data_IF_324471131723
#
_entry.id   IF_324471131723
#
_cell.length_a   1.000
_cell.length_b   1.000
_cell.length_c   1.000
_cell.angle_alpha   90.00
_cell.angle_beta   90.00
_cell.angle_gamma   90.00
#
_symmetry.space_group_name_H-M   'P 1'
#
loop_
_entity.id
_entity.type
_entity.pdbx_description
1 polymer ?
#
# COMPACT_ATOMS: atom_id res chain seq x y z
N UNK A 1 30.55 -54.60 33.46
CA UNK A 1 31.55 -52.87 33.50
C UNK A 1 30.85 -51.93 32.59
N UNK A 2 30.30 -50.78 33.57
CA UNK A 2 30.02 -49.79 32.89
C UNK A 2 28.95 -48.45 34.22
N UNK A 3 30.07 -48.07 34.42
CA UNK A 3 29.59 -47.70 35.76
C UNK A 3 30.15 -46.38 35.78
N UNK A 4 29.82 -45.15 35.03
CA UNK A 4 30.10 -43.93 34.82
C UNK A 4 29.85 -43.00 36.25
N UNK A 5 30.54 -42.69 37.29
CA UNK A 5 30.49 -41.24 37.79
C UNK A 5 30.98 -39.92 37.55
N UNK A 6 29.46 -39.02 37.87
CA UNK A 6 29.83 -37.55 37.02
C UNK A 6 29.54 -37.01 37.90
N UNK A 7 30.32 -35.84 38.90
CA UNK A 7 30.32 -34.81 39.57
C UNK A 7 29.46 -33.75 39.46
N UNK A 8 29.24 -32.71 40.08
CA UNK A 8 28.45 -31.48 40.21
C UNK A 8 29.43 -30.55 39.01
N UNK A 9 30.97 -30.67 38.85
CA UNK A 9 31.94 -29.96 38.03
C UNK A 9 31.47 -30.41 36.74
N UNK A 10 31.53 -32.16 36.56
CA UNK A 10 30.71 -32.29 35.30
C UNK A 10 29.57 -31.42 34.71
N UNK A 11 28.66 -31.43 35.53
CA UNK A 11 27.68 -30.82 34.91
C UNK A 11 27.38 -29.45 34.44
N UNK A 12 28.65 -28.59 35.03
CA UNK A 12 29.18 -27.35 34.91
C UNK A 12 29.38 -26.96 33.54
N UNK A 13 30.05 -27.74 32.99
CA UNK A 13 31.10 -27.79 31.53
C UNK A 13 29.52 -27.73 30.53
N UNK A 14 28.79 -28.59 30.87
CA UNK A 14 26.99 -28.93 30.04
C UNK A 14 26.37 -27.92 30.32
N UNK A 15 26.35 -27.17 31.31
CA UNK A 15 25.34 -26.09 31.64
C UNK A 15 26.58 -24.59 30.66
N UNK A 16 27.59 -24.71 31.09
CA UNK A 16 28.14 -23.57 30.09
C UNK A 16 28.02 -23.84 28.87
N UNK A 17 28.20 -24.73 28.00
CA UNK A 17 28.03 -25.70 26.67
C UNK A 17 26.69 -25.24 26.11
N UNK A 18 25.61 -25.38 27.06
CA UNK A 18 24.32 -25.36 27.07
C UNK A 18 23.58 -23.47 26.88
N UNK A 19 24.66 -22.67 27.93
CA UNK A 19 24.51 -21.22 27.70
C UNK A 19 25.55 -21.07 26.22
N UNK A 20 26.24 -21.01 26.19
CA UNK A 20 27.03 -20.48 25.02
C UNK A 20 26.09 -21.19 23.79
N UNK A 21 25.67 -22.26 23.36
CA UNK A 21 25.04 -22.50 22.50
C UNK A 21 23.32 -21.77 22.75
N UNK A 22 22.90 -21.54 23.37
CA UNK A 22 21.86 -20.66 23.38
C UNK A 22 21.64 -19.03 23.02
N UNK A 23 22.98 -18.53 23.30
CA UNK A 23 23.14 -17.22 22.78
C UNK A 23 23.38 -17.02 21.39
N UNK A 24 24.17 -18.40 20.84
CA UNK A 24 24.33 -18.22 19.44
C UNK A 24 22.90 -18.43 18.41
N UNK A 25 22.39 -19.18 19.03
CA UNK A 25 20.79 -19.26 18.72
C UNK A 25 20.09 -18.19 18.89
N UNK A 26 19.81 -17.20 20.16
CA UNK A 26 19.57 -16.16 20.29
C UNK A 26 19.90 -15.07 18.97
N UNK A 27 21.30 -14.98 18.74
CA UNK A 27 22.14 -14.10 17.60
C UNK A 27 21.11 -14.69 16.52
N UNK A 28 21.65 -15.63 16.14
CA UNK A 28 20.75 -16.07 14.86
C UNK A 28 19.03 -15.87 14.85
N UNK A 29 18.48 -15.80 15.77
CA UNK A 29 17.12 -16.15 15.55
C UNK A 29 16.45 -14.18 15.74
N UNK A 30 17.70 -13.38 16.12
CA UNK A 30 17.64 -11.59 15.67
C UNK A 30 18.17 -11.66 14.84
N UNK A 31 18.87 -12.17 14.25
CA UNK A 31 18.86 -12.06 12.00
C UNK A 31 18.08 -12.32 11.34
N UNK A 32 17.48 -13.46 11.96
CA UNK A 32 16.00 -13.58 11.06
C UNK A 32 14.80 -12.61 11.36
N UNK A 33 14.77 -12.19 12.59
CA UNK A 33 14.05 -11.09 12.74
C UNK A 33 14.14 -9.81 11.99
N UNK A 34 15.34 -9.57 12.15
CA UNK A 34 15.59 -8.12 11.63
C UNK A 34 15.59 -8.02 9.93
N UNK A 35 15.77 -9.33 9.10
CA UNK A 35 15.65 -10.01 7.94
C UNK A 35 14.06 -9.82 7.43
N UNK A 36 12.86 -10.32 8.36
CA UNK A 36 11.37 -10.32 8.35
C UNK A 36 10.89 -8.90 8.28
N UNK A 37 11.98 -8.08 9.84
CA UNK A 37 11.06 -6.80 9.74
C UNK A 37 11.74 -5.76 8.26
N UNK A 38 13.02 -6.13 8.39
CA UNK A 38 13.19 -5.27 7.12
C UNK A 38 12.13 -5.68 5.75
N UNK A 39 11.78 -7.32 5.73
CA UNK A 39 10.88 -7.37 4.54
C UNK A 39 9.42 -6.78 4.76
N UNK A 40 8.72 -6.63 6.48
CA UNK A 40 7.59 -6.49 6.69
C UNK A 40 7.69 -4.53 6.31
N UNK A 41 8.83 -4.00 6.82
CA UNK A 41 8.74 -2.46 6.49
C UNK A 41 8.87 -1.99 5.25
N UNK A 42 9.35 -2.86 4.27
CA UNK A 42 9.45 -2.89 2.89
C UNK A 42 8.40 -2.82 1.88
N UNK A 43 7.33 -3.67 2.65
CA UNK A 43 5.81 -3.94 2.41
C UNK A 43 5.12 -2.96 2.61
N UNK A 44 5.16 -2.62 4.19
CA UNK A 44 4.06 -1.36 4.62
C UNK A 44 4.19 -0.27 4.16
N UNK A 45 5.60 -0.17 3.33
CA UNK A 45 5.84 1.14 2.36
C UNK A 45 5.25 1.13 1.36
N UNK A 46 4.60 -0.50 0.88
CA UNK A 46 4.03 -0.07 -0.54
C UNK A 46 2.49 0.32 -0.19
N UNK A 47 1.94 -0.06 1.18
CA UNK A 47 0.73 0.20 1.85
C UNK A 47 -0.08 1.42 1.62
N UNK A 48 0.69 2.48 1.59
CA UNK A 48 0.49 4.20 1.83
C UNK A 48 -0.38 4.87 0.50
N UNK A 49 0.36 4.35 -0.44
CA UNK A 49 -0.07 4.95 -1.56
C UNK A 49 -1.50 4.31 -2.64
N UNK A 50 -1.71 3.03 -2.00
CA UNK A 50 -2.82 2.75 -2.60
C UNK A 50 -4.20 3.18 -2.29
N UNK A 51 -4.63 3.55 -0.78
CA UNK A 51 -5.92 4.09 -0.55
C UNK A 51 -5.90 5.45 -1.50
N UNK A 52 -4.86 6.49 -1.71
CA UNK A 52 -4.94 7.41 -2.71
C UNK A 52 -5.31 7.26 -3.97
N UNK A 53 -4.73 6.02 -4.16
CA UNK A 53 -4.95 5.71 -5.73
C UNK A 53 -6.46 5.83 -5.80
N UNK A 54 -7.00 4.80 -5.11
CA UNK A 54 -8.64 4.80 -5.13
C UNK A 54 -8.97 5.35 -4.66
N UNK A 55 -8.60 6.73 -3.85
CA UNK A 55 -9.58 7.24 -3.71
C UNK A 55 -9.65 8.99 -5.51
N UNK A 56 -8.48 8.63 -5.54
CA UNK A 56 -7.95 9.32 -6.88
C UNK A 56 -8.76 9.04 -8.30
N UNK A 57 -9.16 7.17 -8.18
CA UNK A 57 -10.14 7.20 -9.31
C UNK A 57 -11.36 7.15 -9.30
N UNK A 58 -12.04 6.77 -7.77
CA UNK A 58 -13.12 7.37 -7.83
C UNK A 58 -13.69 9.00 -7.88
N UNK A 59 -13.00 9.82 -6.96
CA UNK A 59 -13.05 11.42 -7.46
C UNK A 59 -13.11 11.21 -9.24
N UNK A 60 -12.21 11.09 -9.77
CA UNK A 60 -12.09 11.08 -11.18
C UNK A 60 -13.84 10.42 -12.23
N UNK A 61 -13.80 9.56 -11.35
CA UNK A 61 -15.31 8.33 -12.50
C UNK A 61 -17.01 9.14 -11.83
N UNK A 62 -16.50 9.89 -10.22
CA UNK A 62 -17.61 10.46 -9.85
C UNK A 62 -18.06 12.42 -10.58
N UNK A 63 -16.93 12.69 -11.10
CA UNK A 63 -17.14 13.80 -11.92
C UNK A 63 -17.10 13.72 -13.02
N UNK A 64 -17.02 12.23 -13.92
CA UNK A 64 -17.01 11.96 -15.23
C UNK A 64 -18.78 11.52 -15.36
N UNK A 65 -18.94 10.59 -14.13
CA UNK A 65 -20.38 10.31 -13.83
C UNK A 65 -21.46 11.71 -14.30
N UNK A 66 -20.99 12.63 -13.44
CA UNK A 66 -21.60 13.90 -13.01
C UNK A 66 -21.72 14.43 -14.46
N UNK A 67 -20.89 14.32 -14.97
CA UNK A 67 -20.47 15.55 -16.43
C UNK A 67 -21.06 14.44 -17.71
N UNK A 68 -21.13 13.16 -17.50
CA UNK A 68 -21.69 12.59 -18.90
C UNK A 68 -23.31 12.70 -17.94
N UNK A 69 -24.16 12.96 -16.94
CA UNK A 69 -25.37 13.06 -16.49
C UNK A 69 -25.70 14.09 -17.26
N UNK A 70 -24.92 15.13 -16.78
CA UNK A 70 -25.63 16.75 -17.16
C UNK A 70 -25.76 16.83 -18.76
N UNK A 71 -24.35 16.07 -19.70
CA UNK A 71 -24.44 16.28 -21.04
C UNK A 71 -25.49 15.13 -21.99
N UNK A 72 -26.27 14.13 -20.89
CA UNK A 72 -27.33 13.41 -21.44
C UNK A 72 -28.51 13.73 -20.76
N UNK A 73 -28.47 14.75 -20.01
CA UNK A 73 -29.71 16.04 -19.70
C UNK A 73 -30.15 16.69 -21.21
N UNK A 74 -28.96 17.31 -21.19
CA UNK A 74 -28.79 18.53 -22.20
C UNK A 74 -29.49 17.69 -23.91
N UNK A 75 -28.41 16.33 -24.08
CA UNK A 75 -29.20 16.10 -25.32
C UNK A 75 -30.75 15.06 -25.35
N UNK A 76 -31.31 15.31 -24.37
CA UNK A 76 -32.85 15.12 -24.54
C UNK A 76 -33.35 13.78 -25.28
N UNK A 77 -32.69 13.01 -25.18
CA UNK A 77 -32.88 11.79 -26.19
C UNK A 77 -32.86 12.17 -27.53
N UNK A 78 -32.35 13.13 -28.18
CA UNK A 78 -31.62 13.48 -29.12
C UNK A 78 -30.31 12.31 -30.05
N UNK A 79 -29.94 11.22 -29.42
CA UNK A 79 -28.98 10.79 -29.33
C UNK A 79 -29.35 8.84 -29.46
N UNK A 80 -29.19 7.80 -30.20
CA UNK A 80 -29.19 6.85 -29.89
C UNK A 80 -28.26 6.40 -29.23
N UNK A 81 -28.65 4.56 -28.68
CA UNK A 81 -27.57 3.92 -27.71
C UNK A 81 -26.33 3.78 -28.39
N UNK A 82 -26.16 3.85 -29.72
CA UNK A 82 -24.83 3.63 -30.27
C UNK A 82 -23.69 5.02 -29.78
N UNK A 83 -24.20 6.12 -29.96
CA UNK A 83 -23.63 7.38 -29.79
C UNK A 83 -22.96 7.46 -28.00
N UNK A 84 -24.00 7.31 -27.52
CA UNK A 84 -24.06 7.27 -26.65
C UNK A 84 -22.71 6.26 -25.72
N UNK A 85 -22.92 4.98 -26.09
CA UNK A 85 -21.66 4.18 -25.84
C UNK A 85 -20.37 4.98 -26.22
N UNK A 86 -20.61 5.26 -27.48
CA UNK A 86 -19.07 5.89 -28.14
C UNK A 86 -18.70 7.55 -27.03
N UNK A 87 -19.50 7.55 -26.40
CA UNK A 87 -19.43 9.07 -25.41
C UNK A 87 -18.99 8.82 -24.27
N UNK A 88 -19.53 7.44 -23.81
CA UNK A 88 -18.73 6.73 -22.83
C UNK A 88 -17.23 6.72 -22.52
N UNK A 89 -17.42 5.38 -23.99
CA UNK A 89 -16.16 5.02 -24.10
C UNK A 89 -14.93 6.40 -24.22
N UNK A 90 -15.32 7.35 -25.27
CA UNK A 90 -14.66 8.46 -24.98
C UNK A 90 -14.31 9.65 -23.53
N UNK A 91 -15.27 9.69 -23.07
CA UNK A 91 -14.95 9.90 -21.53
C UNK A 91 -14.40 9.27 -20.91
N UNK A 92 -14.35 7.63 -20.66
CA UNK A 92 -13.15 6.87 -19.82
C UNK A 92 -11.92 7.02 -20.42
N UNK A 93 -11.97 6.98 -21.52
CA UNK A 93 -10.27 7.10 -22.26
C UNK A 93 -10.20 8.70 -21.71
N UNK A 94 -10.68 9.28 -21.72
CA UNK A 94 -10.30 10.90 -21.32
C UNK A 94 -9.76 10.73 -19.95
N UNK A 95 -10.61 10.23 -19.09
CA UNK A 95 -10.35 10.15 -17.20
C UNK A 95 -9.15 9.72 -17.38
N UNK A 96 -8.97 7.93 -17.65
CA UNK A 96 -8.21 7.17 -18.15
C UNK A 96 -6.41 7.37 -18.33
N UNK A 97 -6.64 8.61 -18.89
CA UNK A 97 -5.19 9.35 -19.62
C UNK A 97 -4.86 10.36 -18.59
N UNK A 98 -5.75 10.92 -18.22
CA UNK A 98 -5.39 12.10 -16.91
C UNK A 98 -5.12 11.63 -15.43
N UNK A 99 -5.61 10.30 -14.78
CA UNK A 99 -5.51 9.95 -13.67
C UNK A 99 -3.93 8.89 -13.78
N UNK A 100 -3.89 8.93 -14.85
CA UNK A 100 -2.41 7.85 -15.29
C UNK A 100 -1.08 8.25 -14.76
N UNK A 101 -0.99 9.22 -15.26
CA UNK A 101 0.29 9.78 -14.70
C UNK A 101 0.60 10.03 -13.18
N UNK A 102 -0.73 10.80 -12.41
CA UNK A 102 0.01 10.67 -11.09
C UNK A 102 -0.24 9.28 -10.54
N UNK A 103 -0.81 8.51 -10.65
CA UNK A 103 -1.00 6.87 -10.33
C UNK A 103 0.39 6.58 -10.51
N UNK A 104 1.22 6.69 -12.15
CA UNK A 104 2.35 6.28 -12.17
C UNK A 104 3.40 6.87 -11.37
N UNK A 105 2.97 8.17 -10.62
CA UNK A 105 4.05 8.97 -9.52
C UNK A 105 4.09 8.32 -8.17
N UNK A 106 2.78 8.42 -7.80
CA UNK A 106 2.14 7.32 -6.88
C UNK A 106 2.81 5.91 -6.47
N UNK A 107 3.29 5.58 -7.83
CA UNK A 107 3.57 3.70 -7.28
C UNK A 107 5.52 3.93 -7.62
N UNK A 108 6.05 4.74 -8.41
CA UNK A 108 6.78 4.75 -8.86
C UNK A 108 8.65 5.92 -8.00
N UNK A 109 7.57 6.90 -7.25
CA UNK A 109 8.02 7.62 -6.71
C UNK A 109 8.29 7.09 -5.02
N UNK A 110 9.41 6.53 -4.78
CA UNK A 110 9.77 5.98 -3.37
C UNK A 110 10.25 6.69 -2.48
N UNK A 111 10.90 7.83 -3.08
CA UNK A 111 11.88 8.76 -2.08
C UNK A 111 11.28 9.57 -1.36
N UNK A 112 10.44 9.80 -2.31
CA UNK A 112 8.89 11.24 -2.09
C UNK A 112 7.83 11.39 -1.71
N UNK A 113 7.29 9.82 -1.49
CA UNK A 113 6.18 9.33 -1.61
C UNK A 113 5.10 10.02 -0.77
N UNK A 114 5.66 10.02 0.32
CA UNK A 114 5.12 11.33 1.15
C UNK A 114 4.40 12.60 0.87
N UNK A 115 4.96 12.99 0.09
CA UNK A 115 5.25 14.26 -0.81
C UNK A 115 4.10 14.80 -1.60
N UNK A 116 4.50 13.17 -2.74
CA UNK A 116 3.50 12.86 -3.68
C UNK A 116 2.06 12.82 -3.25
N UNK A 117 1.82 11.81 -2.43
CA UNK A 117 0.84 11.98 -1.68
C UNK A 117 -0.05 12.77 -1.28
N UNK A 118 0.41 13.97 -0.60
CA UNK A 118 0.05 15.08 -0.25
C UNK A 118 -0.18 15.95 -1.30
N UNK A 119 0.82 16.33 -2.53
CA UNK A 119 0.61 17.14 -3.57
C UNK A 119 -0.99 16.52 -4.27
N UNK A 120 -0.83 15.67 -4.37
CA UNK A 120 -2.20 14.68 -5.21
C UNK A 120 -3.41 14.43 -4.53
N UNK A 121 -3.27 14.56 -2.70
CA UNK A 121 -4.76 14.76 -2.47
C UNK A 121 -4.94 15.96 -2.17
N UNK A 122 -4.31 16.91 -1.88
CA UNK A 122 -4.23 18.05 -2.24
C UNK A 122 -5.27 18.95 -3.44
N UNK A 123 -4.24 18.85 -4.56
CA UNK A 123 -4.30 18.87 -6.05
C UNK A 123 -5.94 18.45 -6.32
N UNK A 124 -6.36 16.97 -6.20
CA UNK A 124 -7.82 16.49 -6.38
C UNK A 124 -8.81 16.67 -5.39
N UNK A 125 -8.53 17.58 -4.38
CA UNK A 125 -9.36 17.78 -3.29
C UNK A 125 -9.54 15.89 -2.55
N UNK A 126 -9.09 15.12 -2.21
CA UNK A 126 -8.91 13.86 -1.53
C UNK A 126 -9.33 14.23 -0.79
N UNK A 127 -8.42 15.36 0.62
CA UNK A 127 -8.28 15.04 1.63
C UNK A 127 -9.56 16.11 2.48
N UNK A 128 -10.04 15.21 3.47
CA UNK A 128 -11.51 15.88 4.35
C UNK A 128 -12.54 15.07 4.20
N UNK A 129 -12.75 13.86 4.56
CA UNK A 129 -13.38 13.81 5.10
C UNK A 129 -13.54 12.53 6.31
N UNK A 130 -13.29 14.00 7.26
CA UNK A 130 -12.56 13.00 8.85
C UNK A 130 -12.65 14.19 9.68
N UNK A 131 -12.83 15.55 9.16
CA UNK A 131 -12.63 16.48 10.66
C UNK A 131 -13.95 17.67 10.08
N UNK A 132 -15.17 17.05 10.09
CA UNK A 132 -16.53 17.17 10.52
C UNK A 132 -17.16 16.36 11.75
N UNK A 133 -16.66 16.86 12.78
CA UNK A 133 -17.24 15.98 14.31
C UNK A 133 -16.79 16.90 15.52
N UNK A 134 -16.91 17.99 15.36
CA UNK A 134 -16.94 19.44 16.60
C UNK A 134 -18.46 19.62 16.01
#
# INVERSE_FOLDING_TARGET
>A
DNVYLYDIDDLQGVVDSNVKARKNEAERAEFIVEEEVSSFLKWYETIDVTPTIIALRKRAEDIRMAELHKAMKRLNGSIGERDFKTIEAMTKAIVNKLIHPPTILLKNDRDNRDDAIALIRKLYGIDREGENGE
#
